data_IF_497496140957
#
_entry.id   IF_497496140957
#
_cell.length_a   1.000
_cell.length_b   1.000
_cell.length_c   1.000
_cell.angle_alpha   90.00
_cell.angle_beta   90.00
_cell.angle_gamma   90.00
#
_symmetry.space_group_name_H-M   'P 1'
#
loop_
_entity.id
_entity.type
_entity.pdbx_description
1 polymer ?
#
# COMPACT_ATOMS: atom_id res chain seq x y z
N UNK A 1 22.38 22.23 8.69
CA UNK A 1 20.82 22.12 8.14
C UNK A 1 20.12 20.50 8.12
N UNK A 2 20.99 19.88 7.77
CA UNK A 2 21.15 17.94 7.41
C UNK A 2 20.63 17.92 8.93
N UNK A 3 21.22 17.99 9.70
CA UNK A 3 21.33 17.38 11.11
C UNK A 3 19.94 17.85 12.10
N UNK A 4 19.64 19.38 11.53
CA UNK A 4 18.18 20.10 12.45
C UNK A 4 16.78 18.99 11.85
N UNK A 5 16.80 18.82 10.26
CA UNK A 5 16.33 17.36 9.41
C UNK A 5 16.13 16.34 9.60
N UNK A 6 17.36 15.55 10.62
CA UNK A 6 17.51 14.69 11.05
C UNK A 6 16.78 14.22 12.33
N UNK A 7 16.76 15.35 13.32
CA UNK A 7 16.49 15.49 14.62
C UNK A 7 14.66 15.41 14.65
N UNK A 8 14.06 16.61 13.27
CA UNK A 8 13.00 16.37 13.25
C UNK A 8 12.05 15.32 13.07
N UNK A 9 13.14 14.49 11.99
CA UNK A 9 12.44 13.25 11.63
C UNK A 9 12.37 11.93 12.63
N UNK A 10 13.26 12.08 13.66
CA UNK A 10 13.36 11.09 14.90
C UNK A 10 12.04 11.96 15.68
N UNK A 11 11.57 13.02 15.99
CA UNK A 11 10.36 13.81 16.43
C UNK A 11 9.43 13.90 15.77
N UNK A 12 9.46 13.39 14.76
CA UNK A 12 7.85 12.95 14.40
C UNK A 12 7.25 11.66 14.53
N UNK A 13 8.40 10.94 14.26
CA UNK A 13 8.06 9.36 15.31
C UNK A 13 7.55 9.41 16.57
N UNK A 14 8.71 10.51 17.33
CA UNK A 14 8.11 9.98 18.51
C UNK A 14 6.86 10.96 18.77
N UNK A 15 6.65 12.35 17.74
CA UNK A 15 5.48 12.51 18.12
C UNK A 15 3.99 11.68 17.97
N UNK A 16 4.34 10.95 17.03
CA UNK A 16 2.93 10.32 16.27
C UNK A 16 2.87 9.00 17.00
N UNK A 17 3.50 8.64 17.99
CA UNK A 17 3.53 7.55 19.13
C UNK A 17 2.55 8.35 20.01
N UNK A 18 3.53 9.73 20.41
CA UNK A 18 2.73 10.28 21.74
C UNK A 18 1.65 10.41 21.26
N UNK A 19 1.01 10.73 19.58
CA UNK A 19 -0.14 11.42 19.68
C UNK A 19 -0.91 9.84 19.64
N UNK A 20 -0.98 8.72 18.71
CA UNK A 20 -1.54 7.83 18.97
C UNK A 20 -1.71 6.99 20.75
N UNK A 21 -0.90 7.30 21.89
CA UNK A 21 -1.06 7.08 22.86
C UNK A 21 -2.06 7.98 23.38
N UNK A 22 -2.12 9.25 23.06
CA UNK A 22 -2.81 10.29 23.64
C UNK A 22 -4.55 9.91 23.25
N UNK A 23 -4.42 9.83 21.74
CA UNK A 23 -5.65 9.15 21.44
C UNK A 23 -5.79 8.21 21.88
N UNK A 24 -5.38 7.25 22.05
CA UNK A 24 -5.90 5.58 22.97
C UNK A 24 -6.48 6.32 24.45
N UNK A 25 -5.97 7.08 25.01
CA UNK A 25 -5.81 7.33 26.77
C UNK A 25 -7.18 8.79 26.91
N UNK A 26 -7.22 9.41 25.63
CA UNK A 26 -8.66 10.46 25.30
C UNK A 26 -9.75 9.27 24.96
N UNK A 27 -9.82 8.60 23.89
CA UNK A 27 -11.25 7.93 23.63
C UNK A 27 -11.35 6.83 25.06
N UNK A 28 -10.34 6.26 25.47
CA UNK A 28 -10.92 5.28 26.52
C UNK A 28 -11.44 6.87 27.96
N UNK A 29 -10.85 7.09 28.18
CA UNK A 29 -11.55 8.18 29.14
C UNK A 29 -12.72 8.87 28.78
N UNK A 30 -12.95 9.56 27.28
CA UNK A 30 -14.16 10.01 26.93
C UNK A 30 -14.98 8.85 26.78
N UNK A 31 -15.14 7.52 27.25
CA UNK A 31 -15.90 6.33 27.35
C UNK A 31 -16.36 5.91 28.46
N UNK A 32 -15.27 6.06 29.57
CA UNK A 32 -15.31 5.79 30.89
C UNK A 32 -16.27 6.66 31.52
N UNK A 33 -16.12 7.98 31.46
CA UNK A 33 -16.44 9.10 31.92
C UNK A 33 -18.42 9.50 31.97
N UNK A 34 -18.54 9.04 30.23
CA UNK A 34 -19.74 9.33 29.99
C UNK A 34 -21.08 8.00 29.85
N UNK A 35 -21.66 8.29 31.03
CA UNK A 35 -22.78 6.94 31.23
C UNK A 35 -23.72 6.98 30.10
N UNK A 36 -23.78 7.86 29.19
CA UNK A 36 -24.68 7.99 28.00
C UNK A 36 -23.86 7.30 26.74
N UNK A 37 -24.33 6.66 25.76
CA UNK A 37 -23.26 6.55 24.57
C UNK A 37 -22.99 8.07 23.15
N UNK A 38 -21.56 7.86 23.15
CA UNK A 38 -21.75 9.16 22.38
C UNK A 38 -23.04 9.59 21.37
N UNK A 39 -23.17 10.57 20.82
CA UNK A 39 -24.09 10.88 19.68
C UNK A 39 -22.99 10.57 18.92
N UNK A 40 -23.82 10.14 17.08
CA UNK A 40 -23.14 9.75 16.50
C UNK A 40 -21.97 11.06 15.37
N UNK A 41 -23.13 12.19 16.22
CA UNK A 41 -22.78 13.78 15.57
C UNK A 41 -21.96 14.19 16.53
N UNK A 42 -21.48 14.13 17.71
CA UNK A 42 -20.41 14.10 18.36
C UNK A 42 -19.11 13.79 17.97
N UNK A 43 -19.17 12.17 17.67
CA UNK A 43 -18.03 11.22 17.23
C UNK A 43 -17.59 12.16 16.01
N UNK A 44 -18.73 12.82 15.27
CA UNK A 44 -18.13 13.14 13.72
C UNK A 44 -17.57 14.44 14.00
N UNK A 45 -17.81 14.88 15.19
CA UNK A 45 -16.90 16.29 15.19
C UNK A 45 -16.09 16.31 15.98
N UNK A 46 -15.62 14.89 16.84
CA UNK A 46 -14.18 14.80 17.55
C UNK A 46 -13.73 13.85 16.30
N UNK A 47 -13.70 13.39 15.19
CA UNK A 47 -13.07 12.83 13.96
C UNK A 47 -12.66 13.99 12.97
N UNK A 48 -13.03 14.95 13.19
CA UNK A 48 -13.00 15.75 11.89
C UNK A 48 -11.32 15.95 11.21
N UNK A 49 -10.65 16.77 12.26
CA UNK A 49 -9.69 16.65 12.10
C UNK A 49 -8.71 15.69 11.41
N UNK A 50 -8.81 14.43 11.76
CA UNK A 50 -8.58 13.37 11.34
C UNK A 50 -9.21 12.97 9.83
N UNK A 51 -10.60 13.11 9.68
CA UNK A 51 -10.66 13.64 8.14
C UNK A 51 -10.41 14.14 7.44
N UNK A 52 -10.31 15.37 7.86
CA UNK A 52 -9.14 16.90 6.83
C UNK A 52 -8.02 15.75 6.85
N UNK A 53 -7.31 15.28 7.48
CA UNK A 53 -6.01 15.02 7.13
C UNK A 53 -6.00 13.27 6.19
N UNK A 54 -7.02 12.84 5.82
CA UNK A 54 -7.32 11.62 5.15
C UNK A 54 -7.81 12.18 3.96
N UNK A 55 -8.63 13.21 3.52
CA UNK A 55 -8.90 14.14 2.75
C UNK A 55 -7.38 14.45 1.73
N UNK A 56 -6.70 15.14 2.63
CA UNK A 56 -5.25 15.55 2.41
C UNK A 56 -4.97 14.72 1.54
N UNK A 57 -4.65 13.32 2.17
CA UNK A 57 -3.77 12.59 1.60
C UNK A 57 -4.13 11.62 0.31
N UNK A 58 -5.82 11.74 0.65
CA UNK A 58 -6.26 11.45 -0.48
C UNK A 58 -6.71 12.06 -2.19
N UNK A 59 -6.02 13.71 -1.83
CA UNK A 59 -6.22 14.57 -3.03
C UNK A 59 -4.86 14.12 -3.55
N UNK A 60 -3.67 14.32 -2.82
CA UNK A 60 -1.94 13.87 -3.52
C UNK A 60 -2.27 12.75 -4.63
N UNK A 61 -2.51 11.63 -3.85
CA UNK A 61 -2.39 10.44 -4.05
C UNK A 61 -2.58 10.36 -5.88
N UNK A 62 -3.46 10.64 -6.94
CA UNK A 62 -3.80 10.63 -8.05
C UNK A 62 -2.30 11.24 -8.45
N UNK A 63 -1.98 12.70 -8.15
CA UNK A 63 -1.07 13.57 -9.23
C UNK A 63 0.53 12.75 -8.46
N UNK A 64 0.65 12.39 -7.14
CA UNK A 64 1.91 11.95 -6.74
C UNK A 64 2.24 9.86 -8.04
N UNK A 65 1.14 9.43 -7.74
CA UNK A 65 0.95 8.09 -8.48
C UNK A 65 1.69 8.25 -9.92
N UNK A 66 0.67 9.20 -10.70
CA UNK A 66 0.88 9.49 -12.05
C UNK A 66 2.37 10.09 -12.47
N UNK A 67 2.39 11.30 -11.61
CA UNK A 67 4.07 11.52 -12.05
C UNK A 67 5.15 10.44 -11.36
N UNK A 68 5.13 9.77 -10.24
CA UNK A 68 6.42 9.26 -9.74
C UNK A 68 5.65 7.91 -10.82
N UNK A 69 5.21 7.57 -11.28
CA UNK A 69 5.15 5.75 -12.07
C UNK A 69 5.56 6.78 -13.40
N UNK A 70 5.43 7.60 -14.28
CA UNK A 70 5.32 8.20 -15.46
C UNK A 70 7.50 8.16 -15.53
N UNK A 71 7.51 9.01 -14.37
CA UNK A 71 9.13 9.70 -14.11
C UNK A 71 9.90 8.47 -13.70
N UNK A 72 9.35 7.25 -12.69
CA UNK A 72 10.21 5.85 -12.69
C UNK A 72 10.15 4.96 -14.30
N UNK A 73 9.30 4.81 -15.49
CA UNK A 73 9.09 4.09 -16.11
C UNK A 73 10.01 5.16 -17.52
N UNK A 74 10.08 6.66 -17.36
CA UNK A 74 11.10 7.39 -17.79
C UNK A 74 12.86 6.76 -18.32
N UNK A 75 12.94 6.60 -16.87
CA UNK A 75 14.39 6.17 -16.86
C UNK A 75 14.56 4.72 -16.80
N UNK A 76 14.08 3.99 -16.85
CA UNK A 76 14.08 2.66 -17.30
C UNK A 76 14.68 2.36 -18.30
N UNK A 77 14.58 2.96 -19.55
CA UNK A 77 14.89 2.62 -20.95
C UNK A 77 16.54 3.35 -20.75
N UNK A 78 17.21 4.01 -20.01
CA UNK A 78 18.17 4.77 -20.20
C UNK A 78 19.27 3.80 -19.07
N UNK A 79 18.84 2.97 -18.82
CA UNK A 79 19.16 1.55 -17.65
C UNK A 79 19.52 0.78 -18.62
N UNK A 80 19.52 0.06 -19.95
CA UNK A 80 20.01 -0.68 -20.38
C UNK A 80 19.71 -1.81 -20.23
N UNK A 81 20.27 -3.02 -20.84
CA UNK A 81 19.94 -4.26 -19.99
C UNK A 81 20.25 -5.15 -19.07
N UNK A 82 21.16 -4.12 -18.08
CA UNK A 82 21.30 -4.64 -16.87
C UNK A 82 19.88 -4.37 -15.57
N UNK A 83 19.49 -3.25 -16.28
CA UNK A 83 18.24 -2.50 -15.64
C UNK A 83 17.14 -3.54 -16.01
N UNK A 84 16.48 -3.74 -17.67
CA UNK A 84 16.02 -4.77 -17.88
C UNK A 84 15.92 -6.19 -17.02
N UNK A 85 17.09 -6.88 -16.84
CA UNK A 85 17.26 -7.62 -15.88
C UNK A 85 16.53 -7.48 -14.39
N UNK A 86 17.16 -6.58 -13.57
CA UNK A 86 16.48 -6.11 -12.63
C UNK A 86 15.04 -5.63 -12.62
N UNK A 87 14.55 -5.16 -13.47
CA UNK A 87 12.92 -4.97 -13.46
C UNK A 87 12.10 -6.49 -13.32
N UNK A 88 12.83 -7.78 -14.14
CA UNK A 88 12.00 -8.95 -14.06
C UNK A 88 12.33 -9.31 -13.14
N UNK A 89 13.66 -9.64 -12.19
CA UNK A 89 13.86 -9.46 -10.29
C UNK A 89 12.97 -8.96 -9.73
N UNK A 90 12.46 -8.08 -9.43
CA UNK A 90 11.55 -6.73 -9.01
C UNK A 90 10.24 -7.65 -8.83
N UNK A 91 10.09 -7.40 -10.31
CA UNK A 91 8.45 -7.71 -10.83
C UNK A 91 8.26 -8.96 -10.04
N UNK A 92 9.40 -10.16 -10.55
CA UNK A 92 9.10 -11.60 -9.62
C UNK A 92 9.04 -11.70 -8.68
N UNK A 93 9.70 -10.85 -7.68
CA UNK A 93 9.67 -10.78 -6.07
C UNK A 93 8.97 -10.42 -5.30
N UNK A 94 8.50 -9.65 -5.96
CA UNK A 94 7.01 -8.26 -5.71
C UNK A 94 5.54 -9.37 -5.86
N UNK A 95 5.75 -10.04 -7.18
CA UNK A 95 4.84 -11.12 -7.16
C UNK A 95 4.18 -12.00 -6.62
N UNK A 96 5.46 -13.08 -6.16
CA UNK A 96 6.02 -14.00 -4.59
C UNK A 96 5.89 -13.30 -3.45
N UNK A 97 5.81 -12.36 -3.22
CA UNK A 97 5.69 -11.63 -2.08
C UNK A 97 3.96 -11.47 -1.63
N UNK A 98 3.02 -10.94 -2.80
CA UNK A 98 1.79 -11.09 -2.84
C UNK A 98 1.48 -11.87 -2.53
N UNK A 99 1.49 -13.22 -3.32
CA UNK A 99 0.93 -14.57 -3.45
C UNK A 99 1.15 -14.73 -1.36
N UNK A 100 2.42 -14.61 -1.06
CA UNK A 100 2.47 -15.05 0.06
C UNK A 100 1.74 -14.39 1.22
N UNK A 101 2.17 -13.52 0.75
CA UNK A 101 0.77 -12.18 1.67
C UNK A 101 -0.48 -13.04 1.58
N UNK A 102 -0.88 -12.80 0.43
CA UNK A 102 -2.51 -13.33 0.47
C UNK A 102 -2.83 -14.99 1.22
N UNK A 103 -1.83 -15.88 1.02
CA UNK A 103 -2.16 -17.02 1.45
C UNK A 103 -1.92 -16.79 3.12
N UNK A 104 -0.93 -16.48 3.49
CA UNK A 104 -0.63 -15.89 5.05
C UNK A 104 -2.01 -15.32 5.68
N UNK A 105 -2.61 -14.60 5.13
CA UNK A 105 -3.97 -13.42 5.58
C UNK A 105 -5.05 -14.15 5.54
N UNK A 106 -5.35 -15.13 4.62
CA UNK A 106 -6.63 -16.11 4.05
C UNK A 106 -6.31 -17.18 5.00
N UNK A 107 -5.09 -18.10 5.56
CA UNK A 107 -4.94 -18.84 6.74
C UNK A 107 -4.98 -18.58 7.93
N UNK A 108 -4.64 -17.35 8.64
CA UNK A 108 -4.45 -16.64 9.51
C UNK A 108 -5.82 -15.95 10.05
N UNK A 109 -6.62 -15.54 8.78
CA UNK A 109 -7.79 -14.66 9.11
C UNK A 109 -8.05 -13.60 10.13
N UNK A 110 -6.95 -12.91 10.37
CA UNK A 110 -6.63 -11.71 11.54
C UNK A 110 -7.97 -10.89 11.92
N UNK A 111 -8.76 -10.88 10.65
CA UNK A 111 -9.72 -9.92 10.40
C UNK A 111 -11.04 -10.66 11.01
N UNK A 112 -11.30 -12.11 10.74
CA UNK A 112 -12.32 -13.00 11.35
C UNK A 112 -12.14 -13.84 12.79
N UNK A 113 -11.13 -13.99 13.23
CA UNK A 113 -10.81 -14.94 14.40
C UNK A 113 -11.38 -14.56 15.88
N UNK A 114 -12.55 -13.43 15.69
CA UNK A 114 -12.25 -13.69 16.86
C UNK A 114 -13.64 -12.38 16.79
N UNK A 115 -14.92 -12.64 15.68
CA UNK A 115 -15.83 -12.25 15.49
C UNK A 115 -16.93 -12.95 16.63
N UNK A 116 -17.15 -11.72 17.57
CA UNK A 116 -18.51 -11.64 18.23
C UNK A 116 -19.72 -11.33 17.09
N UNK A 117 -20.77 -12.86 17.46
CA UNK A 117 -21.72 -12.90 16.37
C UNK A 117 -22.76 -11.84 16.54
N UNK A 118 -22.40 -10.86 17.46
CA UNK A 118 -23.31 -9.24 17.41
C UNK A 118 -23.04 -8.36 16.21
N UNK A 119 -21.74 -8.27 15.68
CA UNK A 119 -21.83 -7.21 14.40
C UNK A 119 -22.96 -7.64 13.33
N UNK A 120 -23.92 -6.74 13.22
CA UNK A 120 -24.47 -6.71 12.17
C UNK A 120 -24.13 -6.70 11.19
N UNK A 121 -23.96 -7.43 10.89
CA UNK A 121 -24.04 -8.07 9.18
C UNK A 121 -24.41 -6.89 8.30
N UNK A 122 -23.89 -5.83 7.55
CA UNK A 122 -24.72 -5.20 6.80
C UNK A 122 -24.70 -5.74 5.39
N UNK A 123 -25.58 -6.47 5.33
CA UNK A 123 -26.05 -7.66 3.94
C UNK A 123 -26.88 -6.80 3.15
N UNK A 124 -25.52 -5.76 2.79
CA UNK A 124 -25.76 -5.52 1.38
C UNK A 124 -25.05 -6.10 0.23
N UNK A 125 -25.11 -7.36 0.20
CA UNK A 125 -24.50 -8.46 -0.47
C UNK A 125 -25.46 -8.06 -2.03
N UNK A 126 -24.44 -7.23 -2.84
CA UNK A 126 -24.52 -6.81 -4.01
C UNK A 126 -24.45 -8.08 -5.08
N UNK A 127 -25.23 -8.47 -5.64
CA UNK A 127 -25.30 -9.45 -6.68
C UNK A 127 -24.02 -9.12 -7.46
N UNK A 128 -23.31 -9.85 -7.74
CA UNK A 128 -21.96 -9.82 -8.26
C UNK A 128 -21.59 -11.39 -8.85
N UNK A 129 -21.73 -11.65 -10.20
CA UNK A 129 -21.38 -12.95 -11.28
C UNK A 129 -19.42 -13.06 -10.75
N UNK A 130 -18.75 -13.38 -10.42
CA UNK A 130 -17.24 -13.31 -10.67
C UNK A 130 -17.30 -13.61 -12.10
N UNK A 131 -17.27 -13.33 -13.13
CA UNK A 131 -16.87 -13.41 -13.98
C UNK A 131 -17.49 -12.02 -14.25
N UNK A 132 -17.98 -11.28 -14.27
CA UNK A 132 -18.49 -10.12 -14.13
C UNK A 132 -17.41 -9.10 -13.73
N UNK A 133 -16.70 -9.63 -12.66
CA UNK A 133 -15.66 -8.73 -11.37
C UNK A 133 -14.71 -8.69 -12.08
N UNK A 134 -14.29 -10.10 -13.20
CA UNK A 134 -13.32 -10.17 -13.92
C UNK A 134 -13.07 -9.33 -15.14
N UNK A 135 -14.37 -9.36 -15.88
CA UNK A 135 -14.54 -8.50 -16.87
C UNK A 135 -14.30 -7.32 -16.60
N UNK A 136 -15.06 -6.33 -15.25
CA UNK A 136 -14.79 -5.33 -15.03
C UNK A 136 -13.27 -4.74 -14.44
N UNK A 137 -12.38 -5.33 -14.07
CA UNK A 137 -10.99 -5.54 -13.92
C UNK A 137 -10.16 -5.31 -15.23
N UNK A 138 -10.52 -5.77 -16.44
CA UNK A 138 -9.71 -5.62 -17.47
C UNK A 138 -10.32 -4.51 -18.30
N UNK A 139 -11.94 -3.94 -17.88
CA UNK A 139 -12.37 -2.48 -18.12
C UNK A 139 -11.79 -1.87 -17.78
N UNK A 140 -11.28 -1.35 -16.81
CA UNK A 140 -10.65 -0.49 -15.32
C UNK A 140 -9.21 -0.42 -15.86
N UNK A 141 -8.50 -1.51 -16.18
CA UNK A 141 -7.30 -1.35 -16.60
C UNK A 141 -6.91 -0.58 -17.90
N UNK A 142 -7.94 -0.40 -18.80
CA UNK A 142 -7.91 0.12 -19.94
C UNK A 142 -9.48 1.09 -20.32
N UNK A 143 -9.10 2.50 -19.20
CA UNK A 143 -10.35 3.36 -19.17
C UNK A 143 -10.71 4.07 -20.59
N UNK A 144 -11.84 4.15 -20.99
CA UNK A 144 -12.11 4.66 -21.62
C UNK A 144 -12.15 6.33 -21.85
N UNK A 145 -11.84 7.11 -20.59
CA UNK A 145 -11.36 8.33 -20.65
C UNK A 145 -10.44 8.86 -19.67
N UNK A 146 -9.20 9.31 -19.66
CA UNK A 146 -8.52 9.04 -18.37
C UNK A 146 -8.79 10.58 -17.29
N UNK A 147 -9.74 11.44 -18.13
CA UNK A 147 -10.36 12.31 -16.88
C UNK A 147 -11.09 11.46 -16.15
N UNK A 148 -12.13 11.35 -16.90
CA UNK A 148 -13.45 10.66 -16.27
C UNK A 148 -12.58 9.44 -14.84
N UNK A 149 -11.58 8.43 -15.76
CA UNK A 149 -10.61 7.47 -14.59
C UNK A 149 -10.37 8.07 -13.30
N UNK A 150 -10.17 9.46 -13.38
CA UNK A 150 -9.98 10.17 -12.30
C UNK A 150 -10.89 10.28 -11.06
N UNK A 151 -12.38 10.61 -11.53
CA UNK A 151 -13.42 10.54 -10.97
C UNK A 151 -14.37 9.17 -11.00
N UNK A 152 -14.23 8.84 -11.78
CA UNK A 152 -14.96 7.42 -11.73
C UNK A 152 -15.00 5.90 -12.00
N UNK A 153 -14.81 5.15 -11.18
CA UNK A 153 -14.83 3.54 -11.76
C UNK A 153 -15.79 2.64 -12.66
N UNK A 154 -15.34 1.98 -13.59
CA UNK A 154 -16.74 1.47 -13.98
C UNK A 154 -17.04 0.08 -13.37
N UNK A 155 -18.38 -0.26 -13.24
CA UNK A 155 -18.73 -1.44 -12.15
C UNK A 155 -19.83 -1.79 -12.89
N UNK A 156 -19.59 -3.08 -13.40
CA UNK A 156 -21.15 -3.97 -13.79
C UNK A 156 -21.94 -4.53 -13.08
N UNK A 157 -23.66 -4.06 -13.07
CA UNK A 157 -24.31 -4.03 -11.61
C UNK A 157 -25.45 -5.09 -12.64
N UNK A 158 -26.14 -6.00 -11.78
CA UNK A 158 -27.17 -6.93 -12.14
C UNK A 158 -28.35 -6.41 -11.82
N UNK A 159 -29.14 -6.03 -12.39
CA UNK A 159 -30.59 -5.62 -12.12
C UNK A 159 -31.61 -6.43 -11.84
N UNK A 160 -32.11 -6.81 -10.54
CA UNK A 160 -32.88 -8.11 -9.95
C UNK A 160 -33.76 -8.02 -11.01
N UNK A 161 -34.62 -9.18 -11.67
CA UNK A 161 -35.80 -9.37 -12.09
C UNK A 161 -37.32 -8.93 -11.19
N UNK A 162 -38.11 -8.78 -11.81
CA UNK A 162 -39.33 -8.47 -10.91
C UNK A 162 -39.70 -10.16 -10.74
N UNK A 163 -39.34 -11.00 -11.42
CA UNK A 163 -39.90 -12.51 -11.37
C UNK A 163 -38.67 -13.22 -10.49
N UNK A 164 -38.78 -13.31 -9.02
CA UNK A 164 -37.87 -13.79 -8.32
C UNK A 164 -37.38 -15.43 -8.85
N UNK A 165 -38.15 -16.26 -9.66
CA UNK A 165 -37.92 -16.97 -10.12
C UNK A 165 -36.63 -17.44 -11.49
N UNK A 166 -36.25 -16.40 -11.95
CA UNK A 166 -35.49 -15.91 -12.88
C UNK A 166 -34.16 -16.48 -12.31
N UNK A 167 -33.38 -17.28 -12.83
CA UNK A 167 -32.19 -17.11 -12.47
C UNK A 167 -31.03 -16.26 -13.31
N UNK A 168 -29.85 -16.12 -12.24
CA UNK A 168 -29.27 -15.08 -12.02
C UNK A 168 -28.57 -14.79 -13.19
N UNK A 169 -27.84 -15.48 -14.02
CA UNK A 169 -27.55 -15.37 -14.83
C UNK A 169 -28.23 -14.61 -16.56
N UNK A 170 -29.98 -15.04 -15.93
CA UNK A 170 -30.64 -14.04 -16.99
C UNK A 170 -31.15 -12.89 -16.32
N UNK A 171 -30.93 -11.88 -15.56
CA UNK A 171 -30.90 -10.77 -15.25
C UNK A 171 -30.49 -9.99 -16.07
N UNK A 172 -30.78 -9.02 -16.04
CA UNK A 172 -30.59 -7.61 -17.49
C UNK A 172 -29.30 -7.15 -16.51
N UNK A 173 -28.01 -7.15 -17.48
CA UNK A 173 -27.02 -6.48 -17.35
C UNK A 173 -26.85 -5.16 -17.75
N UNK A 174 -26.14 -4.71 -16.36
CA UNK A 174 -26.09 -2.60 -16.76
C UNK A 174 -24.77 -2.29 -16.14
N UNK A 175 -24.48 -1.25 -16.81
CA UNK A 175 -23.32 -0.61 -15.84
C UNK A 175 -23.56 0.82 -15.09
N UNK A 176 -22.75 1.20 -14.43
CA UNK A 176 -22.41 2.02 -13.54
C UNK A 176 -21.62 2.80 -13.18
N UNK A 177 -20.95 3.65 -13.47
CA UNK A 177 -19.63 4.56 -13.15
C UNK A 177 -19.82 4.95 -11.96
N UNK A 178 -19.37 4.54 -10.64
CA UNK A 178 -19.16 4.74 -9.23
C UNK A 178 -18.40 5.82 -9.07
N UNK A 179 -18.43 6.72 -8.09
CA UNK A 179 -18.11 7.65 -7.41
C UNK A 179 -16.26 7.25 -7.00
N UNK A 180 -15.22 7.39 -7.47
CA UNK A 180 -13.75 6.76 -6.85
C UNK A 180 -13.00 6.55 -7.85
N UNK A 181 -11.73 7.30 -7.89
CA UNK A 181 -10.51 7.11 -8.79
C UNK A 181 -10.49 5.67 -9.21
N UNK A 182 -10.24 5.54 -10.49
CA UNK A 182 -9.58 4.21 -10.86
C UNK A 182 -8.01 4.72 -11.17
N UNK A 183 -7.40 4.32 -9.54
CA UNK A 183 -5.86 3.74 -9.32
C UNK A 183 -5.34 3.06 -10.47
N UNK A 184 -6.08 1.75 -11.13
CA UNK A 184 -5.40 0.68 -11.69
C UNK A 184 -5.42 1.57 -12.95
N UNK A 185 -6.28 1.65 -13.92
CA UNK A 185 -6.01 2.23 -14.82
C UNK A 185 -5.44 3.44 -15.38
N UNK A 186 -5.24 4.12 -13.94
CA UNK A 186 -3.89 5.48 -13.77
C UNK A 186 -2.91 5.27 -14.55
N UNK A 187 -2.59 4.34 -13.37
CA UNK A 187 -1.12 3.08 -13.30
C UNK A 187 -0.97 2.68 -14.48
N UNK A 188 -1.62 2.11 -15.31
CA UNK A 188 -1.56 1.61 -16.67
C UNK A 188 -0.91 2.55 -17.14
N UNK A 189 -2.25 3.69 -17.71
CA UNK A 189 -1.68 4.68 -18.76
C UNK A 189 -0.59 5.35 -18.55
N UNK A 190 -0.02 5.50 -16.90
CA UNK A 190 1.07 6.25 -16.70
C UNK A 190 2.50 5.25 -17.14
N UNK A 191 2.27 4.70 -16.84
CA UNK A 191 3.51 3.13 -16.88
C UNK A 191 3.41 3.34 -18.97
N UNK A 192 2.71 3.30 -19.38
CA UNK A 192 2.15 3.36 -20.99
C UNK A 192 3.02 4.83 -21.23
N UNK A 193 2.41 5.68 -21.04
CA UNK A 193 2.70 7.09 -21.12
C UNK A 193 4.59 7.60 -21.07
N UNK A 194 4.76 6.86 -19.85
CA UNK A 194 6.41 6.97 -19.49
C UNK A 194 7.60 6.38 -20.09
N UNK A 195 7.00 5.09 -20.78
CA UNK A 195 7.59 4.18 -22.01
C UNK A 195 7.87 4.76 -23.49
N UNK A 196 6.71 5.44 -23.69
CA UNK A 196 6.51 6.50 -24.67
C UNK A 196 7.75 7.83 -24.80
N UNK A 197 6.89 8.56 -23.75
CA UNK A 197 7.79 9.54 -23.51
C UNK A 197 9.46 9.40 -23.26
N UNK A 198 9.84 7.87 -22.67
CA UNK A 198 11.12 7.50 -22.73
C UNK A 198 11.65 6.99 -24.27
N UNK A 199 10.95 6.56 -25.34
CA UNK A 199 10.97 5.94 -26.58
C UNK A 199 11.26 7.54 -27.48
N UNK A 200 10.69 8.53 -27.56
CA UNK A 200 10.40 9.44 -27.93
C UNK A 200 12.58 10.22 -28.44
N UNK A 201 13.03 9.93 -27.38
CA UNK A 201 14.81 10.26 -27.08
C UNK A 201 14.47 11.55 -26.61
N UNK A 202 15.54 12.44 -27.09
CA UNK A 202 15.80 13.73 -26.78
C UNK A 202 14.20 14.79 -27.05
N UNK A 203 13.51 14.50 -28.08
CA UNK A 203 12.25 15.18 -28.21
C UNK A 203 11.58 15.01 -26.69
N UNK A 204 11.85 13.97 -25.95
CA UNK A 204 10.95 13.68 -24.73
C UNK A 204 11.39 14.52 -23.46
N UNK A 205 12.45 14.54 -23.61
CA UNK A 205 13.70 15.24 -22.54
C UNK A 205 12.70 16.25 -21.70
N UNK A 206 12.33 17.33 -22.03
CA UNK A 206 10.85 18.33 -21.35
C UNK A 206 10.09 17.53 -20.33
N UNK A 207 9.22 16.31 -21.13
CA UNK A 207 8.20 15.90 -20.19
C UNK A 207 8.61 14.91 -19.34
N UNK A 208 9.81 14.17 -19.47
CA UNK A 208 10.47 13.67 -18.50
C UNK A 208 10.55 14.46 -17.47
N UNK A 209 11.60 16.02 -17.39
CA UNK A 209 11.95 16.94 -16.69
C UNK A 209 10.67 17.48 -16.14
N UNK A 210 9.68 17.20 -16.77
CA UNK A 210 8.20 18.24 -15.89
C UNK A 210 7.90 16.93 -14.92
N UNK A 211 7.62 15.46 -15.22
CA UNK A 211 7.18 14.88 -14.69
C UNK A 211 8.03 14.70 -13.10
N UNK A 212 9.37 14.48 -13.77
CA UNK A 212 10.42 14.42 -12.48
C UNK A 212 10.42 15.54 -11.23
N UNK A 213 10.02 16.89 -11.86
CA UNK A 213 10.04 17.97 -10.76
C UNK A 213 9.13 18.17 -10.62
N UNK A 214 7.85 17.55 -11.07
CA UNK A 214 6.72 17.28 -10.79
C UNK A 214 6.64 16.36 -9.37
N UNK A 215 7.06 15.20 -9.17
CA UNK A 215 7.08 14.02 -8.27
C UNK A 215 7.91 14.58 -7.31
N UNK A 216 8.73 15.75 -7.48
CA UNK A 216 9.81 16.04 -6.23
C UNK A 216 8.68 17.01 -5.87
N UNK A 217 7.85 17.49 -6.62
CA UNK A 217 7.04 19.18 -5.53
C UNK A 217 5.92 17.66 -5.31
N UNK A 218 5.57 17.03 -6.02
CA UNK A 218 4.34 16.36 -4.90
C UNK A 218 5.29 15.48 -3.24
N UNK A 219 6.33 15.15 -3.43
CA UNK A 219 6.34 14.91 -2.38
C UNK A 219 7.23 15.45 -1.29
N UNK A 220 7.60 16.94 -1.85
CA UNK A 220 7.75 18.03 -0.68
C UNK A 220 5.99 18.17 -0.62
N UNK A 221 5.09 18.25 -0.93
CA UNK A 221 4.08 18.69 -0.02
C UNK A 221 3.53 17.61 0.77
N UNK A 222 3.62 16.11 0.30
CA UNK A 222 3.02 14.87 1.03
C UNK A 222 4.31 15.18 2.30
N UNK A 223 5.40 15.51 2.89
CA UNK A 223 6.30 15.97 3.71
C UNK A 223 5.68 17.05 4.67
N UNK A 224 4.85 18.05 4.40
CA UNK A 224 4.51 18.96 4.91
C UNK A 224 2.63 18.05 5.38
N UNK A 225 1.89 17.70 4.43
CA UNK A 225 1.26 16.58 4.60
C UNK A 225 1.58 15.64 6.52
N UNK A 226 2.72 15.19 5.96
CA UNK A 226 2.57 13.91 7.22
C UNK A 226 3.17 14.69 8.64
N UNK A 227 3.10 15.88 8.45
CA UNK A 227 3.74 16.79 9.94
C UNK A 227 1.94 17.20 10.57
N UNK A 228 1.09 16.56 10.11
CA UNK A 228 -0.16 16.78 10.66
C UNK A 228 -0.24 15.15 11.53
N UNK A 229 0.33 13.93 10.70
CA UNK A 229 0.32 12.63 11.44
C UNK A 229 -0.64 12.72 12.67
N UNK A 230 0.54 13.41 13.59
CA UNK A 230 0.48 12.89 15.24
C UNK A 230 -1.01 13.29 15.53
N UNK A 231 -1.32 14.88 14.71
CA UNK A 231 -2.59 15.74 15.59
C UNK A 231 -3.82 14.58 14.86
N UNK A 232 -3.67 14.20 13.84
CA UNK A 232 -4.85 13.69 13.07
C UNK A 232 -4.92 11.97 13.94
N UNK A 233 -3.71 10.76 13.86
CA UNK A 233 -4.24 9.72 14.99
C UNK A 233 -4.40 9.97 16.02
N UNK A 234 -4.34 11.15 16.86
CA UNK A 234 -5.08 11.05 18.47
C UNK A 234 -6.45 11.20 18.11
N UNK A 235 -6.88 12.68 17.11
CA UNK A 235 -8.52 12.00 16.52
C UNK A 235 -8.95 11.36 15.70
N UNK A 236 -8.25 10.58 14.71
CA UNK A 236 -9.07 9.64 14.44
C UNK A 236 -9.53 8.27 15.34
N UNK A 237 -8.20 7.66 16.37
CA UNK A 237 -7.84 6.73 16.92
C UNK A 237 -8.67 7.11 18.11
N UNK A 238 -8.65 8.27 19.12
CA UNK A 238 -9.90 8.30 19.81
C UNK A 238 -11.11 8.26 19.39
N UNK A 239 -11.41 9.00 18.23
CA UNK A 239 -13.12 8.84 17.59
C UNK A 239 -13.48 7.27 17.35
N UNK A 240 -12.23 6.33 17.34
CA UNK A 240 -12.29 4.93 16.28
C UNK A 240 -13.08 4.26 17.86
N UNK A 241 -12.34 4.20 18.85
CA UNK A 241 -12.29 3.66 20.20
C UNK A 241 -14.06 4.11 20.52
N UNK A 242 -14.37 5.30 20.58
CA UNK A 242 -15.80 5.64 20.96
C UNK A 242 -16.66 4.89 20.04
N UNK A 243 -16.42 4.45 18.71
CA UNK A 243 -17.52 3.74 17.80
C UNK A 243 -17.45 2.01 18.44
N UNK A 244 -16.33 1.37 19.22
CA UNK A 244 -15.72 0.43 19.37
C UNK A 244 -16.62 -0.06 20.48
N UNK A 245 -17.02 -1.16 20.27
CA UNK A 245 -17.92 -1.83 21.46
C UNK A 245 -17.09 -2.49 22.58
N UNK A 246 -16.24 -3.55 22.13
CA UNK A 246 -14.82 -4.51 22.43
C UNK A 246 -13.70 -3.47 22.35
N UNK A 247 -13.13 -2.99 23.06
CA UNK A 247 -11.64 -2.38 23.08
C UNK A 247 -10.75 -4.01 23.15
N UNK A 248 -10.96 -4.56 23.97
CA UNK A 248 -10.37 -6.00 24.19
C UNK A 248 -9.98 -7.09 22.70
N UNK A 249 -11.57 -7.23 22.24
CA UNK A 249 -11.02 -7.96 21.08
C UNK A 249 -10.34 -6.99 19.90
N UNK A 250 -10.59 -5.78 19.61
CA UNK A 250 -10.03 -4.86 19.05
C UNK A 250 -8.13 -4.88 18.98
N UNK A 251 -7.51 -4.72 19.92
CA UNK A 251 -6.28 -5.02 20.45
C UNK A 251 -5.95 -6.08 20.12
N UNK A 252 -6.48 -7.03 20.28
CA UNK A 252 -6.24 -8.84 20.07
C UNK A 252 -5.89 -8.82 18.48
N UNK A 253 -7.25 -8.38 17.69
CA UNK A 253 -7.55 -8.39 16.43
C UNK A 253 -5.84 -7.75 16.06
N UNK A 254 -5.89 -6.75 16.28
CA UNK A 254 -4.48 -5.97 16.06
C UNK A 254 -3.31 -6.57 16.28
N UNK A 255 -3.44 -7.19 17.34
CA UNK A 255 -1.94 -8.09 17.35
C UNK A 255 -1.65 -8.98 17.16
N UNK A 256 -3.16 -10.02 16.20
CA UNK A 256 -2.70 -11.25 15.20
C UNK A 256 -2.28 -10.82 13.94
N UNK A 257 -3.15 -9.31 13.52
CA UNK A 257 -2.46 -8.89 12.34
C UNK A 257 -0.70 -8.59 11.85
N UNK A 258 -0.34 -7.87 13.87
CA UNK A 258 1.10 -7.09 13.78
C UNK A 258 1.69 -8.63 12.91
N UNK A 259 1.07 -9.96 14.08
CA UNK A 259 2.19 -11.29 13.73
C UNK A 259 2.26 -11.55 12.77
N UNK A 260 0.80 -11.35 11.69
CA UNK A 260 1.06 -12.07 10.48
C UNK A 260 2.14 -10.43 9.52
N UNK A 261 1.94 -9.65 9.61
CA UNK A 261 3.07 -8.95 8.67
C UNK A 261 4.19 -9.27 9.30
N UNK A 262 4.91 -9.39 10.58
CA UNK A 262 6.06 -9.97 10.80
C UNK A 262 6.48 -10.98 10.41
N UNK A 263 5.75 -12.42 10.63
CA UNK A 263 5.92 -13.28 10.11
C UNK A 263 6.37 -13.48 8.57
N UNK A 264 5.05 -13.10 7.80
CA UNK A 264 5.27 -12.37 6.45
C UNK A 264 6.32 -11.96 5.78
N UNK A 265 6.97 -10.93 6.47
CA UNK A 265 8.16 -10.54 6.31
C UNK A 265 9.19 -11.15 6.39
N UNK A 266 9.39 -12.25 7.76
CA UNK A 266 10.55 -12.92 7.73
C UNK A 266 10.74 -14.17 6.83
N UNK A 267 9.28 -14.37 7.05
CA UNK A 267 9.00 -15.75 5.10
C UNK A 267 9.65 -15.15 3.90
N UNK A 268 8.97 -13.85 3.90
CA UNK A 268 9.49 -13.43 2.48
C UNK A 268 11.30 -12.93 2.60
N UNK A 269 11.89 -12.31 3.72
CA UNK A 269 13.06 -12.28 3.93
C UNK A 269 14.39 -13.21 3.85
N UNK A 270 13.55 -14.80 4.77
CA UNK A 270 14.66 -15.07 5.15
C UNK A 270 14.37 -16.35 4.49
N UNK A 271 13.30 -16.84 4.11
CA UNK A 271 13.29 -18.48 3.40
C UNK A 271 12.70 -17.98 1.89
N UNK A 272 11.92 -16.93 1.18
CA UNK A 272 11.80 -16.68 -0.12
C UNK A 272 12.78 -16.29 -0.70
N UNK A 273 13.41 -14.78 -0.25
CA UNK A 273 14.58 -14.47 -1.54
C UNK A 273 15.94 -15.27 -1.13
N UNK A 274 15.67 -16.49 -0.28
CA UNK A 274 17.43 -16.87 -0.41
C UNK A 274 17.02 -17.96 -0.73
N UNK A 275 15.52 -18.66 -1.45
CA UNK A 275 15.02 -19.65 -2.13
C UNK A 275 15.72 -19.38 -3.69
N UNK A 276 15.04 -17.98 -3.90
CA UNK A 276 14.72 -17.51 -5.37
C UNK A 276 16.38 -17.65 -5.56
N UNK A 277 17.58 -16.74 -5.02
CA UNK A 277 19.03 -16.73 -4.66
C UNK A 277 19.55 -18.22 -4.76
N UNK A 278 19.04 -19.27 -4.40
CA UNK A 278 19.79 -21.18 -4.32
C UNK A 278 19.49 -21.31 -5.47
N UNK A 279 17.66 -20.96 -6.24
CA UNK A 279 17.58 -22.12 -7.05
C UNK A 279 18.43 -21.07 -8.37
N UNK A 280 18.81 -19.78 -8.53
CA UNK A 280 19.48 -19.09 -9.63
C UNK A 280 20.81 -19.32 -9.55
N UNK A 281 21.47 -19.27 -8.51
CA UNK A 281 22.93 -19.50 -7.98
C UNK A 281 23.64 -20.51 -7.64
N UNK A 282 22.59 -21.79 -7.16
CA UNK A 282 23.20 -23.24 -6.42
C UNK A 282 24.68 -22.59 -5.37
N UNK A 283 24.16 -21.11 -4.93
CA UNK A 283 24.90 -21.07 -3.52
C UNK A 283 24.14 -20.84 -2.46
N UNK A 284 24.85 -20.87 -1.68
CA UNK A 284 23.93 -20.93 0.01
C UNK A 284 23.79 -19.17 0.35
N UNK A 285 22.87 -18.60 0.20
CA UNK A 285 22.84 -16.82 0.38
C UNK A 285 23.15 -16.37 1.74
N UNK A 286 23.14 -17.28 2.60
CA UNK A 286 22.97 -16.89 3.94
C UNK A 286 24.56 -16.57 4.71
N UNK A 287 25.55 -16.42 3.78
CA UNK A 287 26.83 -15.80 4.27
C UNK A 287 26.65 -14.32 3.53
N UNK A 288 26.33 -14.13 2.55
CA UNK A 288 26.05 -12.81 1.72
C UNK A 288 25.42 -11.88 3.22
N UNK A 289 23.82 -12.56 3.41
CA UNK A 289 22.80 -11.86 4.52
C UNK A 289 24.13 -11.61 5.41
N UNK A 290 24.46 -12.80 5.85
CA UNK A 290 25.19 -11.92 7.73
C UNK A 290 26.53 -10.79 7.20
N UNK A 291 27.02 -11.41 6.29
CA UNK A 291 28.20 -9.83 5.64
C UNK A 291 27.73 -8.64 5.56
N UNK A 292 26.28 -8.81 5.09
CA UNK A 292 25.27 -7.10 4.57
C UNK A 292 24.82 -6.91 6.46
N UNK A 293 24.71 -7.51 7.63
CA UNK A 293 24.29 -7.05 9.01
C UNK A 293 24.72 -5.87 9.18
N UNK A 294 25.75 -4.73 8.76
CA UNK A 294 25.78 -3.26 8.94
C UNK A 294 24.61 -2.74 8.14
N UNK A 295 24.44 -3.16 7.01
CA UNK A 295 23.57 -2.59 6.13
C UNK A 295 22.29 -2.89 6.93
N UNK A 296 21.95 -3.86 6.90
CA UNK A 296 20.48 -4.30 7.99
C UNK A 296 20.43 -3.77 9.32
N UNK A 297 21.27 -3.45 10.26
CA UNK A 297 21.10 -2.75 11.36
C UNK A 297 21.15 -1.03 10.95
N UNK A 298 21.52 -0.53 9.80
CA UNK A 298 21.07 0.78 9.64
C UNK A 298 19.58 0.84 8.71
N UNK A 299 19.69 -0.55 8.06
CA UNK A 299 18.15 -0.30 7.74
C UNK A 299 17.08 -0.04 8.74
N UNK A 300 17.41 -0.65 10.20
CA UNK A 300 16.25 -0.77 11.19
C UNK A 300 16.85 0.39 11.88
N UNK A 301 17.96 0.75 12.18
CA UNK A 301 17.76 2.38 12.73
C UNK A 301 16.93 3.28 12.13
N UNK A 302 17.38 3.27 10.98
CA UNK A 302 17.21 4.29 9.96
C UNK A 302 15.70 4.30 9.56
N UNK A 303 15.06 3.55 9.07
CA UNK A 303 13.76 3.13 9.10
C UNK A 303 13.58 3.12 7.43
N UNK A 304 14.73 3.63 6.48
CA UNK A 304 14.76 4.78 5.28
C UNK A 304 15.38 3.80 4.56
N UNK A 305 14.98 2.62 3.62
CA UNK A 305 15.42 2.03 2.06
C UNK A 305 16.79 2.90 1.10
N UNK A 306 16.46 4.19 1.00
CA UNK A 306 17.38 5.11 0.22
C UNK A 306 18.27 5.90 1.28
N UNK A 307 18.32 5.70 2.56
CA UNK A 307 19.63 6.59 3.70
C UNK A 307 20.72 4.94 3.66
N UNK A 308 20.49 3.89 3.88
CA UNK A 308 21.16 2.93 3.77
C UNK A 308 22.16 2.27 2.53
N UNK A 309 21.65 3.09 1.21
CA UNK A 309 21.88 2.98 -0.17
C UNK A 309 24.18 3.28 0.16
N UNK A 310 24.45 4.01 0.52
CA UNK A 310 25.87 4.10 0.61
C UNK A 310 26.40 3.18 1.80
N UNK A 311 25.89 2.24 3.12
CA UNK A 311 26.50 1.10 3.26
C UNK A 311 26.22 -0.01 3.13
N UNK A 312 25.01 -0.50 2.24
CA UNK A 312 25.18 -1.04 1.19
C UNK A 312 25.78 -1.38 0.54
N UNK A 313 26.27 -0.17 -0.63
CA UNK A 313 27.09 0.03 -1.76
C UNK A 313 28.62 -0.83 -0.92
N UNK A 314 28.54 -0.04 0.15
CA UNK A 314 30.50 -0.49 1.06
C UNK A 314 30.27 -1.46 0.82
N UNK A 315 29.44 -2.68 1.87
CA UNK A 315 29.08 -3.74 2.18
C UNK A 315 29.36 -5.10 1.21
N UNK A 316 28.56 -4.70 -0.25
CA UNK A 316 28.84 -5.27 -1.42
C UNK A 316 29.97 -5.61 -2.50
N UNK A 317 30.71 -4.28 -2.08
CA UNK A 317 31.92 -3.92 -2.80
C UNK A 317 33.31 -5.16 -1.87
N UNK A 318 32.94 -4.89 -0.73
CA UNK A 318 33.76 -5.96 0.37
C UNK A 318 33.42 -7.11 0.23
N UNK A 319 32.12 -7.49 -0.28
CA UNK A 319 32.10 -9.02 -0.60
C UNK A 319 32.89 -9.40 -2.16
N UNK A 320 32.87 -8.53 -2.88
CA UNK A 320 34.06 -8.63 -3.68
C UNK A 320 32.53 -8.24 -5.71
N UNK A 321 31.19 -7.87 -4.84
CA UNK A 321 30.55 -7.58 -6.13
C UNK A 321 31.40 -6.25 -6.80
N UNK A 322 31.39 -6.01 -8.54
CA UNK A 322 31.61 -4.67 -9.24
C UNK A 322 30.87 -4.06 -8.79
N UNK A 323 31.69 -2.86 -8.17
CA UNK A 323 31.21 -1.44 -8.33
C UNK A 323 30.16 -0.84 -8.94
N UNK A 324 30.58 -1.10 -10.23
CA UNK A 324 29.56 -0.79 -11.27
C UNK A 324 28.24 -1.24 -11.71
N UNK A 325 27.93 -2.40 -11.14
CA UNK A 325 26.81 -3.47 -10.60
C UNK A 325 25.89 -2.60 -9.57
N UNK A 326 26.74 -2.36 -8.26
CA UNK A 326 26.32 -2.30 -7.01
C UNK A 326 25.99 -0.84 -7.05
N UNK A 327 26.57 0.26 -7.23
CA UNK A 327 26.18 1.51 -7.93
C UNK A 327 25.00 1.92 -8.45
N UNK A 328 24.87 0.95 -9.46
CA UNK A 328 24.02 1.08 -10.28
C UNK A 328 22.35 0.15 -9.84
N UNK A 329 22.18 -0.92 -9.40
CA UNK A 329 21.35 -1.29 -8.79
C UNK A 329 20.97 -1.18 -7.58
N UNK A 330 21.70 -0.93 -6.37
CA UNK A 330 21.08 -0.82 -5.10
C UNK A 330 20.42 0.68 -5.34
N UNK A 331 20.84 1.70 -5.69
CA UNK A 331 19.97 2.79 -5.62
C UNK A 331 18.77 3.18 -6.10
N UNK A 332 18.95 2.51 -7.75
CA UNK A 332 17.19 1.59 -8.56
C UNK A 332 16.71 0.94 -7.20
N UNK A 333 16.89 0.24 -7.04
CA UNK A 333 16.38 -1.22 -5.96
C UNK A 333 15.66 -0.31 -4.62
N UNK A 334 16.32 0.41 -4.05
CA UNK A 334 15.63 1.40 -2.85
C UNK A 334 14.63 2.16 -3.57
N UNK A 335 14.39 2.61 -4.62
CA UNK A 335 13.15 3.40 -5.02
C UNK A 335 12.12 2.40 -6.11
N UNK A 336 12.53 1.77 -6.44
CA UNK A 336 11.56 0.46 -7.01
C UNK A 336 11.13 -0.56 -6.55
N UNK A 337 12.00 -1.17 -5.78
CA UNK A 337 12.04 -2.62 -4.71
C UNK A 337 11.34 -2.48 -3.94
N UNK A 338 9.82 -2.88 -3.72
CA UNK A 338 9.12 -2.32 -2.09
C UNK A 338 8.51 -3.19 -1.74
N UNK A 339 9.22 -4.65 -1.66
CA UNK A 339 8.28 -6.09 -1.21
C UNK A 339 7.96 -5.90 0.12
N UNK A 340 8.48 -5.77 1.00
CA UNK A 340 8.07 -5.30 2.54
C UNK A 340 6.57 -4.29 2.22
N UNK A 341 6.80 -3.29 1.57
CA UNK A 341 5.62 -2.13 1.24
C UNK A 341 4.08 -3.13 1.32
N UNK A 342 4.38 -3.51 -0.21
CA UNK A 342 3.71 -4.76 -0.92
C UNK A 342 2.81 -5.99 -0.15
N UNK A 343 3.86 -6.29 0.89
CA UNK A 343 2.97 -7.09 1.43
C UNK A 343 2.32 -6.74 3.04
N UNK A 344 2.66 -5.56 3.33
CA UNK A 344 1.97 -4.65 4.81
C UNK A 344 0.95 -4.58 4.23
N UNK A 345 0.65 -3.83 2.59
CA UNK A 345 -0.78 -3.26 2.06
C UNK A 345 -1.79 -4.41 1.78
N UNK A 346 -1.03 -5.12 1.02
CA UNK A 346 -2.16 -6.60 0.66
C UNK A 346 -2.55 -7.43 2.01
N UNK A 347 -1.65 -7.63 2.97
CA UNK A 347 -2.37 -7.90 4.37
C UNK A 347 -3.16 -6.89 5.06
N UNK A 348 -2.75 -5.84 5.10
CA UNK A 348 -3.40 -4.44 5.59
C UNK A 348 -5.13 -4.59 5.07
N UNK A 349 -4.65 -4.38 3.59
CA UNK A 349 -6.61 -4.45 3.01
C UNK A 349 -6.90 -5.47 3.11
N UNK A 350 -6.37 -6.60 3.33
CA UNK A 350 -7.41 -7.76 2.71
C UNK A 350 -7.75 -8.06 4.87
N UNK A 351 -7.22 -7.55 5.73
CA UNK A 351 -7.32 -7.55 7.09
C UNK A 351 -8.66 -6.32 7.43
N UNK A 352 -8.62 -5.29 6.74
CA UNK A 352 -9.72 -4.38 7.09
C UNK A 352 -11.13 -4.88 5.90
N UNK A 353 -11.25 -5.41 5.08
CA UNK A 353 -11.98 -6.42 4.65
C UNK A 353 -12.97 -7.48 5.50
N UNK A 354 -11.76 -8.37 5.71
CA UNK A 354 -12.12 -8.91 7.30
C UNK A 354 -12.66 -8.47 8.44
N UNK A 355 -12.44 -7.61 8.85
CA UNK A 355 -12.82 -6.98 9.84
C UNK A 355 -14.34 -6.30 9.96
N UNK A 356 -14.72 -5.42 8.77
CA UNK A 356 -16.05 -5.24 8.44
C UNK A 356 -17.05 -6.69 7.55
N UNK A 357 -16.44 -7.70 7.74
CA UNK A 357 -17.23 -8.82 7.26
C UNK A 357 -17.55 -8.52 6.12
N UNK A 358 -16.81 -8.20 5.10
CA UNK A 358 -17.16 -8.01 3.52
C UNK A 358 -16.11 -9.55 3.14
N UNK A 359 -17.27 -10.33 2.35
CA UNK A 359 -16.72 -11.41 1.61
C UNK A 359 -16.60 -10.86 0.14
N UNK A 360 -14.56 -11.18 0.01
CA UNK A 360 -14.08 -10.62 -1.57
C UNK A 360 -14.08 -12.24 -2.44
N UNK A 361 -14.50 -12.48 -3.22
CA UNK A 361 -13.72 -13.31 -4.50
C UNK A 361 -12.37 -13.24 -4.14
N UNK A 362 -11.65 -14.40 -4.33
CA UNK A 362 -10.17 -14.40 -4.82
C UNK A 362 -9.87 -13.38 -5.61
N UNK A 363 -10.54 -13.24 -6.52
CA UNK A 363 -9.76 -12.42 -7.60
C UNK A 363 -10.24 -10.80 -7.11
N UNK A 364 -11.05 -10.82 -6.36
CA UNK A 364 -11.17 -9.43 -5.90
C UNK A 364 -9.93 -8.90 -5.07
N UNK A 365 -9.09 -10.17 -4.37
CA UNK A 365 -8.32 -9.81 -3.08
C UNK A 365 -7.28 -9.88 -4.03
N UNK A 366 -6.59 -10.51 -5.65
CA UNK A 366 -5.80 -10.17 -6.19
C UNK A 366 -5.58 -8.35 -6.96
N UNK A 367 -6.77 -7.99 -6.93
CA UNK A 367 -6.52 -6.66 -7.74
C UNK A 367 -5.95 -5.81 -6.17
N UNK A 368 -6.07 -6.09 -5.02
CA UNK A 368 -5.56 -5.44 -3.85
C UNK A 368 -4.42 -5.54 -3.39
#
# INVERSE_FOLDING_TARGET
>A
MNILKEVLRQKIILWTVIGVCAGISLGLILKTFTLQPWTKRNVMYLKFPGELFMRIVNCLILPLITSSIVSATCNLKKSGRIGTMALYYYTTTTSLGIILSVILVQTIRPGDLLKDKNIITQNTTRYSITADTILDLFRNFIPENIVSATLFQYQTVLQKSKNESVPIDEWRIDHMNVPGTDVLGLVVFSLVLGLAIGDIGAKGEPLINFFLSLSDAMMKIMSWAIMLVPISALFLISAKILEVEDFNSLIKRLGIYILTVFSGLLIQGLILLPLVYFICTRQSPYNIIVKLGPAFATAFGTSSSTATVPVTISCLERIGIPSKISKFIVPIGATINMDGIALYESIGAIFIIQLHGLQFSLFKIIII
#
